data_IF_658395755599
#
_entry.id   IF_658395755599
#
_cell.length_a   1.000
_cell.length_b   1.000
_cell.length_c   1.000
_cell.angle_alpha   90.00
_cell.angle_beta   90.00
_cell.angle_gamma   90.00
#
_symmetry.space_group_name_H-M   'P 1'
#
loop_
_entity.id
_entity.type
_entity.pdbx_description
1 polymer ?
#
# COMPACT_ATOMS: atom_id res chain seq x y z
N UNK A 1 -24.28 9.04 33.20
CA UNK A 1 -23.32 8.11 32.74
C UNK A 1 -22.81 8.68 31.33
N UNK A 2 -21.40 8.58 31.30
CA UNK A 2 -20.72 9.16 30.13
C UNK A 2 -20.77 8.17 28.70
N UNK A 3 -21.64 8.47 27.92
CA UNK A 3 -21.49 7.95 26.91
C UNK A 3 -20.04 8.16 25.67
N UNK A 4 -19.43 7.31 26.02
CA UNK A 4 -18.06 6.74 25.28
C UNK A 4 -18.32 6.70 23.75
N UNK A 5 -18.54 7.40 22.73
CA UNK A 5 -19.15 7.03 21.63
C UNK A 5 -17.65 6.89 21.17
N UNK A 6 -17.80 5.69 20.87
CA UNK A 6 -16.00 5.36 20.37
C UNK A 6 -15.57 5.84 18.89
N UNK A 7 -14.72 6.61 19.19
CA UNK A 7 -13.88 7.52 18.57
C UNK A 7 -13.15 6.23 17.46
N UNK A 8 -13.50 6.71 16.32
CA UNK A 8 -13.07 5.76 14.93
C UNK A 8 -11.88 7.18 14.83
N UNK A 9 -10.17 6.35 14.78
CA UNK A 9 -9.11 6.82 15.39
C UNK A 9 -8.46 5.79 13.57
N UNK A 10 -7.82 6.73 12.33
CA UNK A 10 -7.94 6.44 11.19
C UNK A 10 -6.28 6.23 11.14
N UNK A 11 -5.59 5.15 11.16
CA UNK A 11 -4.21 5.09 11.45
C UNK A 11 -3.49 6.16 10.42
N UNK A 12 -2.14 6.39 10.97
CA UNK A 12 -1.51 7.28 10.35
C UNK A 12 -1.26 6.35 9.23
N UNK A 13 -1.01 6.87 7.61
CA UNK A 13 -0.58 6.11 6.71
C UNK A 13 -1.44 5.37 5.76
N UNK A 14 -2.34 4.66 7.01
CA UNK A 14 -3.98 4.60 5.61
C UNK A 14 -4.38 4.33 4.82
N UNK A 15 -4.23 5.93 4.50
CA UNK A 15 -5.12 6.84 2.73
C UNK A 15 -4.30 6.19 2.19
N UNK A 16 -2.55 6.54 2.45
CA UNK A 16 -1.70 6.06 1.17
C UNK A 16 -1.57 4.59 0.92
N UNK A 17 -1.51 3.51 1.71
CA UNK A 17 -1.31 2.26 1.67
C UNK A 17 -2.85 2.06 0.89
N UNK A 18 -4.20 2.17 1.02
CA UNK A 18 -4.77 1.62 0.31
C UNK A 18 -5.18 2.57 -1.13
N UNK A 19 -4.79 3.99 -1.20
CA UNK A 19 -4.28 4.49 -2.84
C UNK A 19 -3.30 3.89 -3.34
N UNK A 20 -2.27 3.40 -2.22
CA UNK A 20 -1.44 2.51 -2.58
C UNK A 20 -1.90 1.01 -4.11
N UNK A 21 -2.36 0.71 -3.36
CA UNK A 21 -2.71 -1.19 -3.86
C UNK A 21 -4.41 -0.64 -4.84
N UNK A 22 -4.97 0.50 -4.69
CA UNK A 22 -5.88 0.46 -5.38
C UNK A 22 -5.41 0.78 -6.75
N UNK A 23 -4.38 2.21 -7.11
CA UNK A 23 -4.21 2.31 -8.01
C UNK A 23 -3.27 1.20 -9.26
N UNK A 24 -2.70 -0.30 -8.08
CA UNK A 24 -1.81 -1.08 -8.57
C UNK A 24 -3.04 -1.83 -9.11
N UNK A 25 -4.14 -2.46 -8.39
CA UNK A 25 -5.53 -3.33 -9.38
C UNK A 25 -5.50 -2.71 -10.13
N UNK A 26 -6.03 -1.38 -10.44
CA UNK A 26 -6.50 -0.47 -11.33
C UNK A 26 -5.60 -0.56 -12.93
N UNK A 27 -4.14 -0.70 -12.24
CA UNK A 27 -3.52 -1.03 -13.34
C UNK A 27 -2.80 -2.17 -14.31
N UNK A 28 -3.10 -3.08 -13.10
CA UNK A 28 -2.72 -4.67 -13.54
C UNK A 28 -4.13 -5.19 -13.96
N UNK A 29 -5.52 -4.97 -13.92
CA UNK A 29 -7.04 -5.56 -13.96
C UNK A 29 -6.70 -7.14 -12.84
N UNK A 30 -6.19 -7.22 -12.32
CA UNK A 30 -6.09 -8.53 -11.29
C UNK A 30 -7.45 -9.39 -11.81
N UNK A 31 -7.50 -10.81 -12.12
CA UNK A 31 -8.57 -11.84 -11.82
C UNK A 31 -9.18 -12.00 -10.60
N UNK A 32 -7.93 -11.80 -9.77
CA UNK A 32 -8.02 -11.90 -7.95
C UNK A 32 -7.88 -10.78 -7.26
N UNK A 33 -8.43 -10.04 -7.15
CA UNK A 33 -8.36 -8.45 -5.97
C UNK A 33 -7.50 -9.22 -4.82
N UNK A 34 -8.07 -10.03 -4.08
CA UNK A 34 -7.81 -10.42 -2.84
C UNK A 34 -6.50 -11.20 -2.64
N UNK A 35 -6.29 -12.15 -3.36
CA UNK A 35 -4.78 -12.61 -3.64
C UNK A 35 -4.00 -11.27 -3.93
N UNK A 36 -4.09 -10.30 -5.13
CA UNK A 36 -3.02 -9.47 -5.53
C UNK A 36 -3.09 -8.63 -4.05
N UNK A 37 -3.68 -8.34 -3.23
CA UNK A 37 -3.43 -7.11 -2.53
C UNK A 37 -2.74 -8.18 -1.12
N UNK A 38 -2.95 -9.20 -0.79
CA UNK A 38 -1.65 -10.17 -0.21
C UNK A 38 -0.51 -10.59 -0.63
N UNK A 39 -0.40 -10.06 -1.72
CA UNK A 39 0.97 -10.11 -2.71
C UNK A 39 1.67 -8.67 -2.52
N UNK A 40 0.99 -7.81 -3.17
CA UNK A 40 1.47 -6.60 -3.01
C UNK A 40 1.60 -5.98 -1.44
N UNK A 41 1.18 -6.56 -0.51
CA UNK A 41 1.18 -5.95 1.12
C UNK A 41 2.94 -6.73 1.14
N UNK A 42 2.65 -8.22 0.92
CA UNK A 42 4.08 -8.46 0.84
C UNK A 42 5.58 -8.47 0.54
N UNK A 43 5.30 -7.67 -1.09
CA UNK A 43 5.90 -7.26 -1.18
C UNK A 43 6.69 -5.91 -0.76
N UNK A 44 5.63 -5.36 -0.48
CA UNK A 44 5.88 -3.74 0.59
C UNK A 44 6.16 -3.93 1.75
N UNK A 45 6.48 -4.97 2.23
CA UNK A 45 7.00 -5.30 3.35
C UNK A 45 8.73 -5.68 3.35
N UNK A 46 8.32 -6.43 2.32
CA UNK A 46 10.01 -7.11 2.28
C UNK A 46 10.68 -5.44 1.54
N UNK A 47 10.14 -4.47 1.06
CA UNK A 47 10.30 -3.32 0.24
C UNK A 47 11.26 -2.49 1.37
N UNK A 48 9.82 -2.52 2.67
CA UNK A 48 10.40 -2.10 3.67
C UNK A 48 11.81 -2.68 4.32
N UNK A 49 11.95 -3.53 4.50
CA UNK A 49 13.32 -4.26 5.24
C UNK A 49 14.73 -3.47 4.35
N UNK A 50 14.25 -3.03 3.56
CA UNK A 50 15.61 -2.37 2.63
C UNK A 50 15.93 -0.80 2.91
N UNK A 51 14.50 -0.73 3.54
CA UNK A 51 14.36 1.22 3.74
C UNK A 51 13.50 1.30 4.64
N UNK A 52 14.20 0.68 6.24
CA UNK A 52 13.58 1.34 7.22
C UNK A 52 13.39 2.55 7.84
N UNK A 53 14.32 3.34 7.24
CA UNK A 53 14.31 4.70 7.82
C UNK A 53 13.26 5.61 6.77
N UNK A 54 12.11 5.10 5.81
CA UNK A 54 11.27 5.80 5.60
C UNK A 54 10.51 6.07 6.01
N UNK A 55 9.56 7.34 6.06
CA UNK A 55 8.13 7.47 6.58
C UNK A 55 7.34 6.68 5.75
N UNK A 56 5.94 6.02 6.24
CA UNK A 56 4.93 5.00 5.05
C UNK A 56 4.66 5.61 3.83
N UNK A 57 4.60 7.64 4.20
CA UNK A 57 4.03 7.90 3.07
C UNK A 57 5.24 7.50 1.15
N UNK A 58 6.54 7.77 1.78
CA UNK A 58 7.97 7.86 0.89
C UNK A 58 8.10 6.69 0.41
N UNK A 59 7.58 5.72 1.50
CA UNK A 59 7.81 4.28 1.43
C UNK A 59 7.52 3.59 0.30
N UNK A 60 5.99 4.36 0.26
CA UNK A 60 5.25 3.97 -0.81
C UNK A 60 4.85 4.10 -2.15
N UNK A 61 5.42 5.70 -2.11
CA UNK A 61 5.69 6.05 -3.31
C UNK A 61 6.84 5.48 -3.94
N UNK A 62 8.41 5.58 -3.17
CA UNK A 62 8.96 4.52 -3.71
C UNK A 62 9.18 3.49 -4.51
N UNK A 63 8.27 2.53 -3.80
CA UNK A 63 7.57 1.71 -4.01
C UNK A 63 6.53 1.11 -5.17
N UNK A 64 6.26 2.40 -5.53
CA UNK A 64 5.34 2.04 -6.71
C UNK A 64 6.19 2.67 -7.95
N UNK A 65 6.50 3.70 -7.65
CA UNK A 65 7.84 4.44 -8.64
C UNK A 65 9.11 3.09 -9.05
N UNK A 66 9.15 2.18 -8.30
CA UNK A 66 9.84 0.71 -8.67
C UNK A 66 9.55 -0.24 -9.66
N UNK A 67 8.22 -0.10 -9.08
CA UNK A 67 6.83 -1.83 -9.65
C UNK A 67 6.77 -0.76 -10.92
N UNK A 68 6.68 0.32 -10.99
CA UNK A 68 6.00 0.89 -12.16
C UNK A 68 6.99 0.95 -13.58
N UNK A 69 8.24 0.98 -13.14
CA UNK A 69 9.15 0.57 -13.60
C UNK A 69 9.22 -0.80 -14.82
N UNK A 70 9.22 -1.98 -13.89
CA UNK A 70 8.97 -2.89 -14.48
C UNK A 70 7.55 -3.27 -15.17
N UNK A 71 6.90 -2.62 -15.40
CA UNK A 71 5.65 -2.91 -16.41
C UNK A 71 5.72 -2.45 -17.42
N UNK A 72 6.76 -0.96 -17.78
CA UNK A 72 6.85 -0.40 -19.03
C UNK A 72 8.07 -1.35 -20.38
N UNK A 73 8.41 -2.37 -19.67
CA UNK A 73 8.98 -3.28 -20.85
C UNK A 73 9.02 -4.89 -21.66
N UNK A 74 7.59 -5.07 -21.17
CA UNK A 74 6.54 -5.86 -21.89
C UNK A 74 5.87 -5.39 -22.82
#
# INVERSE_FOLDING_TARGET
MISSKPKLVIPYGLKTLLEGVSRAVLKTRPQNITQFAAVYFKELILFREGNASLDIKDLVKQFQQVKGKYHKQS
#
